data_IF_557841606096
#
_entry.id   IF_557841606096
#
_cell.length_a   1.000
_cell.length_b   1.000
_cell.length_c   1.000
_cell.angle_alpha   90.00
_cell.angle_beta   90.00
_cell.angle_gamma   90.00
#
_symmetry.space_group_name_H-M   'P 1'
#
loop_
_entity.id
_entity.type
_entity.pdbx_description
1 polymer ?
#
# COMPACT_ATOMS: atom_id res chain seq x y z
N UNK A 1 18.57 39.03 -29.64
CA UNK A 1 17.35 38.81 -29.06
C UNK A 1 17.70 37.59 -28.68
N UNK A 2 17.49 37.28 -27.30
CA UNK A 2 17.75 35.94 -26.92
C UNK A 2 16.39 35.38 -27.12
N UNK A 3 15.97 34.06 -27.61
CA UNK A 3 15.30 33.24 -27.25
C UNK A 3 15.21 32.56 -25.72
N UNK A 4 14.61 33.42 -24.95
CA UNK A 4 14.52 32.47 -23.64
C UNK A 4 13.46 31.11 -23.76
N UNK A 5 14.44 30.18 -23.72
CA UNK A 5 13.59 29.41 -23.69
C UNK A 5 13.12 28.74 -22.49
N UNK A 6 11.34 28.64 -22.78
CA UNK A 6 10.38 28.69 -21.87
C UNK A 6 11.16 27.32 -20.66
N UNK A 7 10.95 27.35 -19.40
CA UNK A 7 11.47 26.20 -18.60
C UNK A 7 10.46 24.99 -18.94
N UNK A 8 11.06 23.95 -18.97
CA UNK A 8 10.26 22.82 -19.54
C UNK A 8 9.20 22.82 -18.71
N UNK A 9 8.24 22.29 -19.22
CA UNK A 9 6.82 22.79 -18.47
C UNK A 9 6.80 21.87 -16.85
N UNK A 10 6.81 22.51 -15.40
CA UNK A 10 6.19 21.85 -14.66
C UNK A 10 5.49 21.11 -14.26
N UNK A 11 5.52 19.86 -14.28
CA UNK A 11 4.39 18.95 -14.28
C UNK A 11 3.84 19.12 -12.61
N UNK A 12 2.07 20.28 -12.46
CA UNK A 12 1.45 19.74 -11.63
C UNK A 12 1.46 19.05 -10.65
N UNK A 13 1.06 18.76 -9.55
CA UNK A 13 0.99 17.93 -8.76
C UNK A 13 -0.22 17.64 -9.11
N UNK A 14 -0.64 16.11 -9.07
CA UNK A 14 -1.93 15.32 -9.58
C UNK A 14 -2.78 15.89 -8.08
N UNK A 15 -3.89 15.91 -8.25
CA UNK A 15 -5.05 16.08 -7.67
C UNK A 15 -5.68 14.92 -7.01
N UNK A 16 -5.90 15.18 -5.81
CA UNK A 16 -6.70 14.14 -4.91
C UNK A 16 -7.56 14.06 -4.82
N UNK A 17 -8.79 13.38 -4.54
CA UNK A 17 -10.03 13.29 -3.86
C UNK A 17 -10.45 13.98 -2.46
N UNK A 18 -11.30 14.75 -2.39
CA UNK A 18 -11.71 15.95 -1.13
C UNK A 18 -12.46 15.64 -0.17
N UNK A 19 -12.54 16.06 1.04
CA UNK A 19 -13.76 16.01 2.18
C UNK A 19 -14.69 16.11 1.33
N UNK A 20 -15.57 15.48 1.42
CA UNK A 20 -17.64 15.45 0.88
C UNK A 20 -17.23 14.57 -0.43
N UNK A 21 -16.35 14.41 -1.20
CA UNK A 21 -16.27 13.54 -2.52
C UNK A 21 -17.34 12.09 -2.20
N UNK A 22 -18.53 12.21 -2.81
CA UNK A 22 -19.07 10.82 -2.95
C UNK A 22 -18.24 9.33 -3.35
N UNK A 23 -18.00 9.56 -3.99
CA UNK A 23 -17.14 8.36 -4.62
C UNK A 23 -15.55 8.60 -4.54
N UNK A 24 -14.58 8.81 -3.33
CA UNK A 24 -12.92 9.11 -3.80
C UNK A 24 -12.82 8.00 -3.90
N UNK A 25 -11.73 8.36 -5.30
CA UNK A 25 -10.86 7.81 -6.12
C UNK A 25 -9.94 7.78 -6.72
N UNK A 26 -8.71 7.33 -6.42
CA UNK A 26 -7.40 7.40 -7.12
C UNK A 26 -7.28 6.39 -8.07
N UNK A 27 -7.01 6.57 -9.29
CA UNK A 27 -6.73 5.58 -10.24
C UNK A 27 -5.63 5.94 -11.30
N UNK A 28 -4.51 5.83 -11.24
CA UNK A 28 -3.37 6.28 -11.73
C UNK A 28 -2.21 5.12 -11.82
N UNK A 29 -1.71 5.27 -13.00
CA UNK A 29 -0.39 4.31 -13.64
C UNK A 29 0.58 5.35 -13.22
N UNK A 30 1.71 4.48 -12.17
CA UNK A 30 2.66 5.06 -11.90
C UNK A 30 3.74 3.84 -11.72
N UNK A 31 5.17 4.75 -11.81
CA UNK A 31 6.48 3.55 -12.18
C UNK A 31 7.01 3.42 -10.56
N UNK A 32 7.11 1.81 -11.18
CA UNK A 32 7.99 1.56 -9.86
C UNK A 32 9.35 1.20 -10.48
N UNK A 33 10.46 0.79 -9.39
CA UNK A 33 11.66 -0.53 -9.91
C UNK A 33 11.34 -1.01 -10.90
N UNK A 34 10.19 -1.94 -10.73
CA UNK A 34 9.69 -3.63 -11.06
C UNK A 34 8.65 -3.20 -12.44
N UNK A 35 8.44 -1.77 -12.90
CA UNK A 35 7.64 -1.65 -13.88
C UNK A 35 6.92 -1.01 -13.74
N UNK A 36 6.02 -0.42 -14.70
CA UNK A 36 4.85 0.24 -14.48
C UNK A 36 3.50 -0.44 -14.06
N UNK A 37 2.79 0.08 -13.05
CA UNK A 37 1.88 -0.53 -12.02
C UNK A 37 0.10 0.36 -12.25
N UNK A 38 -0.97 -0.11 -12.31
CA UNK A 38 -2.09 0.58 -11.91
C UNK A 38 -2.51 0.59 -10.35
N UNK A 39 -2.46 1.81 -10.04
CA UNK A 39 -2.53 1.83 -8.53
C UNK A 39 -4.07 2.43 -8.69
N UNK A 40 -5.38 1.38 -7.79
CA UNK A 40 -6.52 2.02 -6.98
C UNK A 40 -6.76 1.97 -6.05
N UNK A 41 -6.97 3.09 -5.65
CA UNK A 41 -7.00 3.61 -3.87
C UNK A 41 -8.86 4.31 -3.82
N UNK A 42 -10.30 3.41 -3.60
CA UNK A 42 -11.13 3.52 -3.19
C UNK A 42 -11.44 3.88 -2.10
N UNK A 43 -12.70 4.92 -1.64
CA UNK A 43 -13.53 4.72 -0.81
C UNK A 43 -13.16 5.14 0.61
N UNK A 44 -11.81 6.06 0.83
CA UNK A 44 -11.02 6.33 1.52
C UNK A 44 -11.16 8.28 1.15
N UNK A 45 -11.42 9.33 1.55
CA UNK A 45 -11.10 10.64 1.04
C UNK A 45 -9.89 11.45 2.08
N UNK A 46 -8.91 12.22 1.51
CA UNK A 46 -7.92 12.78 2.53
C UNK A 46 -8.74 13.55 3.26
N UNK A 47 -8.75 12.80 4.74
CA UNK A 47 -9.22 13.85 6.08
C UNK A 47 -8.08 14.61 6.46
N UNK A 48 -8.00 14.73 8.35
CA UNK A 48 -7.43 15.65 8.40
C UNK A 48 -6.16 15.14 8.79
N UNK A 49 -5.72 13.93 8.47
CA UNK A 49 -4.68 13.30 8.41
C UNK A 49 -4.77 12.28 7.42
N UNK A 50 -4.23 12.68 5.98
CA UNK A 50 -4.44 11.82 4.25
C UNK A 50 -4.02 10.52 4.85
N UNK A 51 -4.90 9.58 3.91
CA UNK A 51 -4.75 7.92 4.05
C UNK A 51 -3.58 8.12 2.79
N UNK A 52 -3.56 9.12 1.88
CA UNK A 52 -2.70 9.13 0.74
C UNK A 52 -2.44 10.52 0.10
N UNK A 53 -1.11 10.63 0.14
CA UNK A 53 -0.31 12.19 -0.41
C UNK A 53 0.55 11.78 -1.83
N UNK A 54 0.19 13.45 -2.53
CA UNK A 54 1.38 13.19 -3.81
C UNK A 54 2.56 13.97 -3.18
N UNK A 55 3.87 13.44 -2.86
CA UNK A 55 4.80 14.05 -2.63
C UNK A 55 5.71 14.58 -3.43
N UNK A 56 6.45 15.67 -3.42
CA UNK A 56 7.93 15.72 -4.13
C UNK A 56 8.87 15.12 -3.77
N UNK A 57 9.83 15.13 -4.42
CA UNK A 57 11.23 14.81 -3.96
C UNK A 57 11.59 15.86 -2.70
N UNK A 58 12.28 15.16 -1.48
CA UNK A 58 12.45 16.03 -0.42
C UNK A 58 11.14 16.84 0.49
N UNK A 59 10.22 16.15 0.31
CA UNK A 59 9.14 16.67 0.91
C UNK A 59 9.02 15.54 2.19
N UNK A 60 8.88 15.76 3.22
CA UNK A 60 8.19 14.97 4.41
C UNK A 60 6.98 14.45 4.04
N UNK A 61 6.66 13.32 4.30
CA UNK A 61 5.26 12.49 4.15
C UNK A 61 4.80 13.01 5.20
N UNK A 62 3.40 13.12 5.33
CA UNK A 62 2.76 13.32 6.89
C UNK A 62 2.38 12.02 7.20
N UNK A 63 2.26 12.10 9.07
CA UNK A 63 2.38 11.15 10.03
C UNK A 63 1.05 9.83 9.27
N UNK A 64 2.02 8.28 9.45
CA UNK A 64 1.18 7.50 9.00
C UNK A 64 1.58 6.28 9.87
N UNK A 65 0.57 5.40 10.35
CA UNK A 65 0.88 4.41 10.89
C UNK A 65 1.37 3.35 9.91
N UNK A 66 1.16 2.53 8.67
CA UNK A 66 1.85 1.96 7.66
C UNK A 66 2.25 2.53 6.73
N UNK A 67 3.26 3.67 6.47
CA UNK A 67 3.59 4.41 5.43
C UNK A 67 4.17 3.70 4.26
N UNK A 68 3.97 3.44 3.14
CA UNK A 68 4.34 2.61 1.93
C UNK A 68 4.43 3.49 1.11
N UNK A 69 5.00 3.62 -0.21
CA UNK A 69 5.08 4.28 -1.46
C UNK A 69 4.61 3.30 -2.49
N UNK A 70 3.93 3.94 -3.00
CA UNK A 70 3.29 2.45 -4.04
C UNK A 70 3.73 2.75 -5.54
N UNK A 71 4.40 3.74 -5.81
CA UNK A 71 4.91 4.35 -7.02
C UNK A 71 5.22 5.87 -6.69
N UNK A 72 5.63 6.35 -8.31
CA UNK A 72 5.90 7.29 -9.00
C UNK A 72 5.12 8.00 -10.27
N UNK A 73 4.76 9.25 -10.62
CA UNK A 73 4.30 9.97 -11.25
C UNK A 73 5.07 10.97 -11.74
N UNK A 74 6.21 10.71 -12.63
CA UNK A 74 7.36 11.97 -12.68
C UNK A 74 8.16 11.90 -11.32
N UNK A 75 8.37 13.29 -11.17
CA UNK A 75 8.97 14.14 -9.96
C UNK A 75 7.61 13.43 -8.42
N UNK A 76 6.74 13.20 -8.36
CA UNK A 76 5.91 12.80 -7.70
C UNK A 76 5.63 11.60 -6.63
N UNK A 77 6.00 10.97 -6.01
CA UNK A 77 5.80 9.78 -5.20
C UNK A 77 4.01 9.60 -4.63
N UNK A 78 3.41 8.64 -4.66
CA UNK A 78 2.38 8.22 -4.59
C UNK A 78 2.99 7.94 -2.84
N UNK A 79 3.06 8.73 -1.63
CA UNK A 79 2.54 8.17 -0.43
C UNK A 79 1.12 7.94 0.27
N UNK A 80 1.25 6.37 0.68
CA UNK A 80 -0.09 5.27 1.28
C UNK A 80 0.29 4.92 2.77
N UNK A 81 -0.83 5.37 3.38
CA UNK A 81 -0.93 4.51 5.09
C UNK A 81 -1.59 3.04 4.74
N UNK A 82 -0.89 2.36 4.50
CA UNK A 82 -2.12 1.27 4.72
C UNK A 82 -2.85 0.87 5.60
N UNK A 83 -2.21 1.29 7.06
CA UNK A 83 -3.48 1.19 8.01
C UNK A 83 -4.77 2.15 7.57
N UNK A 84 -4.69 2.70 6.97
CA UNK A 84 -5.99 3.05 6.90
C UNK A 84 -6.68 2.37 5.59
N UNK A 85 -6.24 1.35 5.09
CA UNK A 85 -6.85 0.25 3.87
C UNK A 85 -8.29 -0.04 4.80
N UNK A 86 -9.08 -0.10 3.52
CA UNK A 86 -11.12 -0.20 3.95
C UNK A 86 -10.71 -1.68 4.87
N UNK A 87 -10.13 -2.69 3.77
CA UNK A 87 -10.00 -3.80 4.27
C UNK A 87 -8.78 -4.29 3.68
N UNK A 88 -8.58 -4.90 2.99
CA UNK A 88 -6.98 -5.66 2.48
C UNK A 88 -6.12 -4.56 0.81
N UNK A 89 -4.98 -4.73 1.20
CA UNK A 89 -4.86 -4.18 -0.36
C UNK A 89 -4.33 -5.70 -1.04
N UNK A 90 -4.82 -5.24 -2.25
CA UNK A 90 -4.31 -6.40 -3.23
C UNK A 90 -3.41 -6.16 -4.60
N UNK A 91 -2.63 -7.02 -4.79
CA UNK A 91 -1.46 -6.86 -5.51
C UNK A 91 -1.70 -7.69 -6.53
N UNK A 92 -2.20 -7.53 -7.61
CA UNK A 92 -3.21 -8.05 -8.58
C UNK A 92 -1.94 -8.48 -9.58
N UNK A 93 -1.62 -9.60 -10.27
CA UNK A 93 -1.25 -10.06 -11.62
C UNK A 93 -0.43 -11.42 -11.11
N UNK A 94 0.53 -11.70 -11.80
CA UNK A 94 1.28 -12.98 -11.86
C UNK A 94 2.03 -12.93 -10.67
N UNK A 95 1.90 -14.12 -10.31
CA UNK A 95 2.26 -14.40 -8.80
C UNK A 95 3.13 -14.38 -8.07
N UNK A 96 4.17 -14.50 -9.25
CA UNK A 96 5.93 -14.23 -8.95
C UNK A 96 5.84 -12.52 -8.99
N UNK A 97 5.48 -12.00 -10.05
CA UNK A 97 5.55 -10.78 -9.88
C UNK A 97 4.94 -9.72 -8.90
N UNK A 98 3.99 -10.49 -8.47
CA UNK A 98 2.99 -9.90 -7.09
C UNK A 98 4.06 -10.23 -6.10
N UNK A 99 4.57 -11.19 -5.60
CA UNK A 99 5.59 -11.25 -4.67
C UNK A 99 6.32 -10.30 -4.62
N UNK A 100 7.42 -9.74 -6.14
CA UNK A 100 8.64 -9.37 -6.07
C UNK A 100 7.90 -7.84 -5.21
N UNK A 101 6.41 -7.43 -5.71
CA UNK A 101 6.12 -5.94 -6.18
C UNK A 101 5.94 -6.24 -4.45
N UNK A 102 5.23 -6.63 -3.54
CA UNK A 102 5.17 -6.65 -2.34
C UNK A 102 6.36 -6.99 -1.22
N UNK A 103 7.46 -7.70 -1.50
CA UNK A 103 8.51 -7.47 -1.21
C UNK A 103 9.01 -5.97 -1.58
N UNK A 104 9.41 -5.26 -2.65
CA UNK A 104 9.36 -3.95 -2.92
C UNK A 104 8.35 -2.96 -1.72
N UNK A 105 7.53 -2.93 -1.89
CA UNK A 105 6.42 -2.41 -1.06
C UNK A 105 6.47 -2.12 0.11
N UNK A 106 7.01 -3.14 0.95
CA UNK A 106 6.89 -3.39 2.28
C UNK A 106 8.61 -2.99 3.14
N UNK A 107 9.36 -2.89 1.57
CA UNK A 107 10.83 -2.30 2.15
C UNK A 107 10.65 -1.45 2.54
N UNK A 108 11.78 -1.24 3.97
CA UNK A 108 11.62 -0.07 5.00
C UNK A 108 10.43 0.09 6.31
N UNK A 109 9.90 -1.12 5.87
CA UNK A 109 8.47 -0.99 7.11
C UNK A 109 9.51 -1.40 8.55
N UNK A 110 10.42 -1.79 8.32
CA UNK A 110 11.04 -2.57 9.79
C UNK A 110 12.14 -0.86 10.59
N UNK A 111 11.88 0.37 9.45
CA UNK A 111 12.62 1.13 9.92
C UNK A 111 11.56 2.21 10.82
N UNK A 112 10.42 1.74 9.94
CA UNK A 112 8.98 2.63 10.64
C UNK A 112 8.93 1.84 11.71
N UNK A 113 9.58 0.57 12.44
CA UNK A 113 8.93 -0.06 13.53
C UNK A 113 7.64 -0.80 13.13
N UNK A 114 7.09 -1.02 11.92
CA UNK A 114 6.12 -1.78 11.34
C UNK A 114 6.79 -3.43 11.29
N UNK A 115 5.83 -4.07 11.87
CA UNK A 115 6.24 -5.23 11.39
C UNK A 115 5.65 -6.18 10.15
N UNK A 116 6.48 -7.24 9.82
CA UNK A 116 6.15 -7.97 8.51
C UNK A 116 6.18 -9.13 9.05
N UNK A 117 4.81 -9.91 8.72
CA UNK A 117 4.08 -11.40 8.79
C UNK A 117 4.11 -12.00 7.27
N UNK A 118 4.65 -13.64 7.28
CA UNK A 118 4.54 -13.79 6.05
C UNK A 118 3.99 -15.31 6.05
N UNK A 119 2.70 -15.61 5.64
CA UNK A 119 1.61 -16.55 5.41
C UNK A 119 2.25 -18.09 4.83
N UNK A 120 2.80 -18.68 5.32
CA UNK A 120 3.07 -20.18 4.45
C UNK A 120 4.13 -20.15 3.71
N UNK A 121 4.33 -20.17 2.53
CA UNK A 121 5.35 -19.69 1.48
C UNK A 121 5.07 -18.36 0.67
N UNK A 122 4.01 -17.72 1.29
CA UNK A 122 3.22 -16.62 0.52
C UNK A 122 4.39 -16.20 -0.67
N UNK A 123 5.84 -15.52 -0.18
CA UNK A 123 6.94 -15.21 -1.21
C UNK A 123 7.53 -16.03 -1.26
N UNK A 124 7.69 -17.23 -1.34
CA UNK A 124 8.34 -18.36 -1.67
C UNK A 124 10.04 -18.23 -2.58
N UNK A 125 10.59 -18.39 -1.39
CA UNK A 125 12.11 -17.56 -1.72
C UNK A 125 12.09 -16.12 -2.16
N UNK A 126 11.25 -15.42 -2.20
CA UNK A 126 11.62 -13.92 -2.47
C UNK A 126 11.64 -13.34 -0.67
N UNK A 127 13.12 -12.79 -0.29
CA UNK A 127 14.16 -12.66 0.53
C UNK A 127 12.46 -11.43 0.91
N UNK A 128 12.12 -11.28 2.45
CA UNK A 128 11.45 -10.29 3.33
C UNK A 128 12.18 -10.17 4.28
N UNK A 129 13.68 -9.70 4.50
CA UNK A 129 14.09 -9.18 5.94
C UNK A 129 13.38 -9.25 7.30
N UNK A 130 13.67 -9.70 8.44
CA UNK A 130 13.39 -9.37 9.78
C UNK A 130 11.60 -10.04 9.24
N UNK A 131 10.98 -10.28 8.27
CA UNK A 131 9.52 -10.90 8.71
C UNK A 131 9.31 -12.08 9.13
N UNK A 132 8.27 -12.26 10.13
CA UNK A 132 7.98 -13.53 10.52
C UNK A 132 7.36 -14.35 10.01
N UNK A 133 7.95 -15.98 10.00
CA UNK A 133 6.78 -16.63 9.15
C UNK A 133 5.88 -17.33 10.66
N UNK A 134 4.31 -17.57 9.01
CA UNK A 134 3.57 -18.05 10.22
C UNK A 134 2.91 -18.84 9.41
N UNK A 135 2.48 -20.19 9.75
CA UNK A 135 1.82 -21.33 9.75
C UNK A 135 0.56 -21.14 8.60
N UNK A 136 0.16 -20.20 9.35
CA UNK A 136 -1.57 -19.59 8.51
C UNK A 136 -2.01 -18.46 9.09
N UNK A 137 -2.63 -18.21 8.89
CA UNK A 137 -3.25 -16.21 8.69
C UNK A 137 -3.75 -16.19 10.28
N UNK A 138 -3.29 -15.11 10.67
CA UNK A 138 -3.37 -14.04 12.34
C UNK A 138 -4.84 -14.43 12.94
N UNK A 139 -5.31 -15.18 13.72
CA UNK A 139 -6.76 -14.80 14.16
C UNK A 139 -6.94 -13.68 14.06
N UNK A 140 -8.16 -12.93 14.82
CA UNK A 140 -8.48 -11.57 15.37
C UNK A 140 -7.75 -11.90 16.71
N UNK A 141 -7.44 -10.99 17.47
CA UNK A 141 -7.56 -10.60 19.27
C UNK A 141 -9.09 -11.11 19.54
N UNK A 142 -8.93 -11.64 20.86
CA UNK A 142 -10.53 -11.93 21.71
C UNK A 142 -10.95 -10.73 21.78
N UNK A 143 -12.25 -10.57 21.68
CA UNK A 143 -13.12 -9.39 22.00
C UNK A 143 -12.37 -8.17 23.27
N UNK A 144 -12.34 -7.53 22.98
CA UNK A 144 -11.97 -6.19 23.77
C UNK A 144 -9.96 -5.79 24.27
N UNK A 145 -9.58 -7.15 23.35
CA UNK A 145 -7.89 -7.06 23.43
C UNK A 145 -7.57 -6.24 22.00
N UNK A 146 -6.81 -5.11 22.58
CA UNK A 146 -6.08 -4.75 21.26
C UNK A 146 -4.54 -5.67 21.01
N UNK A 147 -4.27 -5.24 19.68
CA UNK A 147 -2.57 -5.76 19.15
C UNK A 147 -1.57 -4.99 20.14
N UNK A 148 -0.80 -5.11 20.29
CA UNK A 148 0.54 -4.33 20.88
C UNK A 148 1.96 -3.35 19.56
N UNK A 149 1.41 -4.18 18.70
CA UNK A 149 2.03 -3.71 17.56
C UNK A 149 1.77 -3.88 15.91
N UNK A 150 1.81 -2.64 15.55
CA UNK A 150 1.04 -2.90 13.92
C UNK A 150 2.27 -3.38 13.19
N UNK A 151 1.04 -4.28 12.39
CA UNK A 151 2.43 -5.42 11.09
C UNK A 151 1.60 -5.62 9.96
N UNK A 152 2.16 -5.68 9.16
CA UNK A 152 1.65 -6.07 7.53
C UNK A 152 2.01 -7.79 7.76
N UNK A 153 0.37 -8.60 6.91
CA UNK A 153 0.11 -9.67 6.68
C UNK A 153 0.27 -10.17 5.00
N UNK A 154 1.38 -10.77 4.85
CA UNK A 154 1.25 -11.07 3.31
C UNK A 154 1.20 -12.40 3.11
N UNK A 155 0.03 -12.82 1.88
CA UNK A 155 -0.93 -14.25 1.65
C UNK A 155 -0.76 -14.06 0.30
N UNK A 156 -0.80 -15.15 -0.41
CA UNK A 156 -1.29 -15.61 -1.69
C UNK A 156 -3.05 -15.70 -1.87
N UNK A 157 -3.27 -16.02 -0.92
CA UNK A 157 -4.65 -16.85 -0.67
C UNK A 157 -4.97 -16.19 0.51
N UNK A 158 -6.03 -15.79 0.71
CA UNK A 158 -7.14 -15.22 2.08
C UNK A 158 -8.59 -14.09 1.96
N UNK A 159 -9.59 -15.20 1.19
CA UNK A 159 -10.73 -13.33 1.29
C UNK A 159 -11.67 -13.33 2.27
N UNK A 160 -11.81 -14.69 3.28
CA UNK A 160 -12.84 -14.22 4.58
C UNK A 160 -12.35 -13.71 5.57
N UNK A 161 -11.05 -14.58 6.28
CA UNK A 161 -10.31 -13.87 7.20
C UNK A 161 -9.73 -12.99 7.39
N UNK A 162 -9.20 -12.74 5.82
CA UNK A 162 -8.40 -11.02 6.28
C UNK A 162 -8.98 -10.15 6.47
N UNK A 163 -10.02 -9.84 6.10
CA UNK A 163 -11.16 -8.60 6.22
C UNK A 163 -11.48 -8.39 7.22
N UNK A 164 -12.22 -9.92 8.38
CA UNK A 164 -12.58 -9.75 9.49
C UNK A 164 -10.83 -9.50 10.38
N UNK A 165 -9.96 -9.92 10.04
CA UNK A 165 -8.46 -9.42 11.12
C UNK A 165 -8.33 -7.60 10.93
N UNK A 166 -8.76 -7.46 9.19
CA UNK A 166 -8.51 -5.90 9.15
C UNK A 166 -9.65 -5.37 10.28
N UNK A 167 -10.83 -5.61 10.26
CA UNK A 167 -11.77 -5.13 10.82
C UNK A 167 -11.87 -5.21 12.35
N UNK A 168 -11.41 -6.38 12.93
CA UNK A 168 -11.19 -6.64 14.37
C UNK A 168 -9.85 -5.56 15.08
N UNK A 169 -9.03 -5.44 14.27
CA UNK A 169 -7.30 -4.53 14.52
C UNK A 169 -7.44 -3.26 14.21
N UNK A 170 -8.50 -2.37 13.55
CA UNK A 170 -8.92 -1.19 13.38
C UNK A 170 -7.69 -0.22 12.83
N UNK A 171 -7.41 -1.53 11.30
CA UNK A 171 -5.60 -1.11 10.72
C UNK A 171 -4.22 -1.40 11.47
N UNK A 172 -4.50 -1.89 12.69
CA UNK A 172 -3.09 -2.63 13.55
C UNK A 172 -2.57 -4.19 12.80
N UNK A 173 -3.56 -4.50 12.10
CA UNK A 173 -2.99 -5.45 11.07
C UNK A 173 -3.60 -5.46 9.82
N UNK A 174 -2.82 -5.40 8.74
CA UNK A 174 -2.79 -5.02 7.71
C UNK A 174 -2.57 -5.99 6.81
N UNK A 175 -3.83 -6.67 6.15
CA UNK A 175 -3.49 -7.79 5.14
C UNK A 175 -3.23 -7.14 3.59
N UNK A 176 -2.08 -7.76 2.91
CA UNK A 176 -1.62 -7.94 1.75
C UNK A 176 -2.20 -9.12 1.02
N UNK A 177 -2.90 -9.02 -0.43
CA UNK A 177 -3.36 -10.38 -0.68
C UNK A 177 -2.37 -10.41 -2.12
N UNK A 178 -1.50 -11.17 -2.56
CA UNK A 178 -1.16 -11.13 -3.69
C UNK A 178 -1.60 -12.20 -5.18
N UNK A 179 -1.47 -12.15 -5.79
CA UNK A 179 -1.09 -12.93 -7.49
C UNK A 179 -2.50 -12.81 -7.88
N UNK A 180 -2.81 -14.39 -8.74
CA UNK A 180 -4.28 -13.61 -9.65
C UNK A 180 -5.38 -14.08 -8.97
N UNK A 181 -5.86 -12.58 -8.11
CA UNK A 181 -6.55 -12.26 -7.44
C UNK A 181 -7.63 -11.32 -7.76
N UNK A 182 -8.89 -10.96 -7.10
CA UNK A 182 -10.00 -9.92 -7.59
C UNK A 182 -9.47 -9.13 -6.81
N UNK A 183 -9.12 -7.41 -7.88
CA UNK A 183 -8.74 -6.51 -7.27
C UNK A 183 -9.99 -5.89 -6.16
N UNK A 184 -9.09 -5.59 -5.06
CA UNK A 184 -9.97 -5.32 -3.75
C UNK A 184 -10.51 -3.00 -3.66
N UNK A 185 -10.84 -2.87 -3.05
CA UNK A 185 -11.04 -1.52 -2.96
C UNK A 185 -9.49 -1.01 -2.86
N UNK A 186 -8.24 -1.00 -2.63
CA UNK A 186 -7.11 -0.80 -2.90
C UNK A 186 -6.33 -1.86 -3.39
N UNK A 187 -5.90 -1.52 -4.77
CA UNK A 187 -5.34 -2.15 -5.07
C UNK A 187 -4.27 -1.80 -6.14
N UNK A 188 -3.13 -2.44 -6.34
CA UNK A 188 -1.94 -2.44 -6.77
C UNK A 188 -2.15 -3.56 -8.49
N UNK A 189 -2.04 -3.17 -9.64
CA UNK A 189 -2.75 -4.33 -10.72
C UNK A 189 -0.95 -4.35 -11.58
N UNK A 190 -0.11 -5.29 -12.30
CA UNK A 190 0.74 -5.16 -12.85
C UNK A 190 0.14 -5.90 -13.79
N UNK A 191 1.43 -5.25 -14.95
CA UNK A 191 1.08 -5.34 -16.71
C UNK A 191 1.41 -6.53 -16.94
#
# INVERSE_FOLDING_TARGET
>A
MIEMASPAGAVARPVLPGPGDESPEVAETLDTPLGPVTVRLFGVASGAVPAYAWLADGEEPPPATVPVVVGRRGRWRLHVDLARTPDVLTIVGPVDAARRQAAALIAGLDEAGVGVAVVRDAMDGVPVPGARRLSRFPAPPAPGRMLESTFVVLATDAPAEARHLAAATDGHAVPVIMGEVPGGRWSIQLR
#
